data_IF_576684684548
#
_entry.id   IF_576684684548
#
_cell.length_a   1.000
_cell.length_b   1.000
_cell.length_c   1.000
_cell.angle_alpha   90.00
_cell.angle_beta   90.00
_cell.angle_gamma   90.00
#
_symmetry.space_group_name_H-M   'P 1'
#
loop_
_entity.id
_entity.type
_entity.pdbx_description
1 polymer ?
#
# COMPACT_ATOMS: atom_id res chain seq x y z
N UNK A 1 79.06 0.22 12.80
CA UNK A 1 78.41 0.50 13.99
C UNK A 1 77.09 1.14 13.80
N UNK A 2 75.58 0.67 14.10
CA UNK A 2 75.37 0.89 15.69
C UNK A 2 75.51 2.14 16.48
N UNK A 3 74.54 2.59 16.73
CA UNK A 3 73.92 3.32 17.98
C UNK A 3 72.75 3.16 17.83
N UNK A 4 71.75 2.38 18.69
CA UNK A 4 70.34 2.91 18.61
C UNK A 4 69.78 2.61 19.78
N UNK A 5 69.46 3.79 20.06
CA UNK A 5 68.36 4.31 21.67
C UNK A 5 67.27 5.24 21.19
N UNK A 6 65.98 4.99 21.53
CA UNK A 6 64.70 4.14 22.42
C UNK A 6 65.44 5.10 24.06
N UNK A 7 64.42 5.50 24.49
CA UNK A 7 63.12 5.57 25.11
C UNK A 7 62.57 6.91 25.84
N UNK A 8 60.84 7.06 25.65
CA UNK A 8 60.02 6.09 25.18
C UNK A 8 59.04 7.16 25.41
N UNK A 9 57.55 6.41 24.79
CA UNK A 9 56.39 7.03 24.84
C UNK A 9 55.68 7.91 26.09
N UNK A 10 54.41 8.08 26.36
CA UNK A 10 53.07 8.05 27.08
C UNK A 10 51.75 9.60 26.41
N UNK A 11 50.97 8.84 26.15
CA UNK A 11 49.83 8.59 26.15
C UNK A 11 48.70 9.61 25.85
N UNK A 12 47.34 9.43 25.81
CA UNK A 12 46.20 10.43 25.05
C UNK A 12 46.24 10.81 23.73
N UNK A 13 45.22 10.56 23.46
CA UNK A 13 44.36 9.24 23.45
C UNK A 13 43.38 9.53 22.46
N UNK A 14 42.76 9.28 21.36
CA UNK A 14 42.05 9.28 20.33
C UNK A 14 42.04 8.42 19.08
N UNK A 15 41.95 6.97 19.51
CA UNK A 15 41.39 5.78 18.20
C UNK A 15 39.88 6.01 18.29
N UNK A 16 40.03 6.94 16.92
CA UNK A 16 38.48 6.98 16.05
C UNK A 16 38.70 7.73 14.77
N UNK A 17 39.24 6.92 14.00
CA UNK A 17 39.13 7.05 12.61
C UNK A 17 37.50 7.08 12.17
N UNK A 18 36.25 8.14 12.07
CA UNK A 18 35.13 8.08 12.24
C UNK A 18 34.39 6.69 10.76
N UNK A 19 34.02 5.45 11.49
CA UNK A 19 33.18 4.76 10.42
C UNK A 19 32.60 5.98 9.85
N UNK A 20 32.41 6.49 8.36
CA UNK A 20 31.58 6.50 7.40
C UNK A 20 30.08 5.53 8.03
N UNK A 21 29.08 6.23 8.87
CA UNK A 21 28.31 5.72 9.21
C UNK A 21 26.70 5.34 7.61
N UNK A 22 26.60 3.97 6.97
CA UNK A 22 25.80 3.75 5.93
C UNK A 22 24.70 4.07 6.47
N UNK A 23 24.56 5.63 6.49
CA UNK A 23 23.26 6.38 6.49
C UNK A 23 22.28 6.46 5.00
N UNK A 24 23.57 6.59 4.14
CA UNK A 24 22.69 6.71 2.79
C UNK A 24 22.08 5.58 1.67
N UNK A 25 21.83 4.55 2.71
CA UNK A 25 21.18 3.11 2.46
C UNK A 25 19.79 2.86 2.61
N UNK A 26 19.01 3.82 3.41
CA UNK A 26 17.95 3.40 3.87
C UNK A 26 16.85 4.29 3.08
N UNK A 27 17.20 5.35 2.61
CA UNK A 27 15.76 6.24 1.62
C UNK A 27 16.20 5.53 -0.09
N UNK A 28 17.32 4.58 -0.46
CA UNK A 28 17.59 4.22 -2.06
C UNK A 28 17.16 3.38 -2.33
N UNK A 29 16.38 2.56 -1.57
CA UNK A 29 15.11 1.33 -1.69
C UNK A 29 13.99 1.95 -2.79
N UNK A 30 13.91 1.21 -3.58
CA UNK A 30 12.81 1.45 -5.21
C UNK A 30 11.70 1.04 -4.30
N UNK A 31 10.74 1.78 -5.23
CA UNK A 31 8.90 1.43 -4.62
C UNK A 31 8.15 0.30 -4.89
N UNK A 32 9.21 -0.88 -5.09
CA UNK A 32 8.99 -2.26 -4.78
C UNK A 32 9.43 -2.86 -3.45
N UNK A 33 10.32 -2.20 -3.01
CA UNK A 33 11.18 -2.64 -2.01
C UNK A 33 10.91 -2.31 -0.71
N UNK A 34 10.44 -3.04 -0.09
CA UNK A 34 10.36 -2.77 1.63
C UNK A 34 11.38 -3.26 2.43
N UNK A 35 11.66 -2.83 3.37
CA UNK A 35 12.48 -2.69 4.62
C UNK A 35 11.62 -2.82 5.70
N UNK A 36 11.56 -3.89 6.00
CA UNK A 36 10.48 -4.14 7.76
C UNK A 36 11.08 -3.74 8.53
N UNK A 37 12.07 -3.93 8.63
CA UNK A 37 13.10 -3.53 10.09
C UNK A 37 13.58 -2.44 10.44
N UNK A 38 13.10 -1.46 8.91
CA UNK A 38 13.35 0.49 9.07
C UNK A 38 12.07 0.72 8.61
N UNK A 39 10.76 0.44 8.70
CA UNK A 39 9.83 1.26 8.04
C UNK A 39 8.66 -0.17 8.42
N UNK A 40 7.33 0.71 9.13
CA UNK A 40 6.19 -0.15 9.91
C UNK A 40 5.00 -0.39 8.00
N UNK A 41 5.83 0.52 7.10
CA UNK A 41 4.88 0.39 5.99
C UNK A 41 5.44 0.42 4.58
N UNK A 42 4.79 0.09 3.70
CA UNK A 42 4.98 -0.30 2.48
C UNK A 42 3.96 0.71 1.44
N UNK A 43 4.05 1.83 1.18
CA UNK A 43 3.12 2.87 0.50
C UNK A 43 3.11 2.63 -0.79
N UNK A 44 2.04 2.25 -1.06
CA UNK A 44 1.69 1.46 -2.93
C UNK A 44 1.05 2.71 -3.46
N UNK A 45 -0.02 3.72 -3.39
CA UNK A 45 -0.47 4.31 -4.17
C UNK A 45 -1.53 5.44 -3.31
N UNK A 46 -1.73 6.51 -3.82
CA UNK A 46 -2.61 7.49 -3.38
C UNK A 46 -3.49 7.46 -4.48
N UNK A 47 -4.98 7.29 -3.46
CA UNK A 47 -6.17 6.94 -4.26
C UNK A 47 -7.04 9.03 -4.15
N UNK A 48 -7.73 9.35 -5.22
CA UNK A 48 -8.30 10.50 -5.16
C UNK A 48 -9.88 10.94 -5.79
N UNK A 49 -10.28 11.00 -5.22
CA UNK A 49 -12.10 11.90 -5.10
C UNK A 49 -11.88 13.48 -5.38
N UNK A 50 -12.39 14.10 -6.60
CA UNK A 50 -12.35 15.46 -7.18
C UNK A 50 -13.44 15.57 -7.45
N UNK A 51 -13.80 16.84 -7.49
CA UNK A 51 -14.97 17.43 -8.50
C UNK A 51 -15.09 17.39 -9.89
N UNK A 52 -15.56 16.83 -10.44
CA UNK A 52 -15.72 16.44 -11.91
C UNK A 52 -16.61 16.95 -12.83
N UNK A 53 -15.97 16.83 -13.97
CA UNK A 53 -17.56 18.58 -14.56
C UNK A 53 -18.80 18.55 -14.72
N UNK A 54 -19.32 17.42 -14.74
CA UNK A 54 -20.36 16.71 -14.56
C UNK A 54 -21.46 16.85 -13.33
N UNK A 55 -20.65 17.34 -11.87
CA UNK A 55 -21.11 17.46 -11.02
C UNK A 55 -22.12 19.49 -10.70
N UNK A 56 -22.60 19.71 -11.89
CA UNK A 56 -22.96 20.58 -12.18
C UNK A 56 -24.12 21.02 -11.48
N UNK A 57 -24.50 22.19 -10.63
CA UNK A 57 -25.75 22.92 -9.90
C UNK A 57 -25.38 22.40 -8.10
N UNK A 58 -26.49 22.12 -7.67
CA UNK A 58 -26.60 21.93 -6.08
C UNK A 58 -26.39 20.61 -5.59
N UNK A 59 -25.41 19.50 -6.24
CA UNK A 59 -25.34 18.75 -6.27
C UNK A 59 -24.37 18.12 -4.99
N UNK A 60 -24.06 17.58 -4.46
CA UNK A 60 -23.08 16.97 -2.93
C UNK A 60 -21.86 15.73 -3.77
N UNK A 61 -20.20 16.25 -3.18
CA UNK A 61 -19.36 15.78 -3.67
C UNK A 61 -18.40 15.81 -3.30
N UNK A 62 -17.75 14.96 -3.53
CA UNK A 62 -16.81 14.65 -2.02
C UNK A 62 -15.19 14.97 -2.55
N UNK A 63 -14.10 15.90 -2.01
CA UNK A 63 -12.80 16.20 -2.16
C UNK A 63 -12.21 15.06 -0.90
N UNK A 64 -11.40 14.07 -1.90
CA UNK A 64 -10.79 13.07 -0.71
C UNK A 64 -9.04 12.90 -1.13
N UNK A 65 -8.08 12.55 -0.35
CA UNK A 65 -7.06 12.30 -0.77
C UNK A 65 -6.69 11.04 0.71
N UNK A 66 -6.71 9.79 -0.10
CA UNK A 66 -6.31 8.49 0.77
C UNK A 66 -4.45 8.09 0.27
N UNK A 67 -4.01 8.12 0.75
CA UNK A 67 -2.55 7.04 0.58
C UNK A 67 -2.29 5.61 1.51
N UNK A 68 -2.62 4.90 0.45
CA UNK A 68 -2.95 3.46 0.80
C UNK A 68 -1.38 2.78 1.05
N UNK A 69 -1.39 1.82 1.83
CA UNK A 69 -0.37 0.90 2.44
C UNK A 69 -0.34 0.09 2.95
N UNK A 70 0.35 -1.30 2.62
CA UNK A 70 0.48 -2.42 3.26
C UNK A 70 1.00 -2.29 4.90
N UNK A 71 0.71 -2.97 5.79
CA UNK A 71 1.86 -3.48 7.40
C UNK A 71 1.18 -4.41 7.51
N UNK A 72 2.46 -5.03 8.62
CA UNK A 72 1.78 -6.43 9.31
C UNK A 72 0.90 -6.06 10.25
N UNK A 73 -0.23 -7.37 10.08
CA UNK A 73 -1.48 -7.15 10.50
C UNK A 73 -1.59 -7.41 12.71
N UNK A 74 -0.34 -8.20 12.46
CA UNK A 74 0.15 -8.23 14.28
C UNK A 74 1.35 -7.37 14.11
N UNK A 75 0.85 -5.58 14.44
CA UNK A 75 2.13 -4.65 14.24
C UNK A 75 3.47 -4.84 14.49
N UNK A 76 4.37 -4.52 14.29
CA UNK A 76 5.89 -4.41 14.43
C UNK A 76 6.08 -5.70 14.87
N UNK A 77 6.86 -6.35 13.64
CA UNK A 77 7.35 -7.21 12.97
C UNK A 77 8.88 -7.53 13.19
N UNK A 78 9.62 -8.02 14.60
CA UNK A 78 11.11 -8.08 14.31
C UNK A 78 11.70 -9.19 13.54
N UNK A 79 10.90 -9.71 12.51
CA UNK A 79 11.78 -11.02 11.57
C UNK A 79 10.85 -10.63 10.22
N UNK A 80 11.48 -10.74 8.90
CA UNK A 80 10.51 -10.73 8.01
C UNK A 80 10.15 -12.77 7.78
N UNK A 81 8.93 -13.05 7.90
CA UNK A 81 8.86 -14.26 7.91
C UNK A 81 7.82 -15.31 6.89
N UNK A 82 8.17 -16.22 6.02
CA UNK A 82 6.98 -17.00 5.23
C UNK A 82 5.56 -17.01 6.08
N UNK A 83 4.39 -16.88 5.65
CA UNK A 83 3.27 -16.50 6.24
C UNK A 83 2.66 -15.65 7.00
N UNK A 84 3.75 -14.27 7.17
CA UNK A 84 2.99 -13.34 7.99
C UNK A 84 2.20 -12.96 7.49
N UNK A 85 0.95 -12.34 8.24
CA UNK A 85 0.29 -11.81 7.62
C UNK A 85 0.03 -9.86 7.80
N UNK A 86 -0.51 -9.07 6.16
CA UNK A 86 -0.75 -7.69 6.37
C UNK A 86 -1.78 -7.81 6.05
N UNK A 87 -1.84 -6.24 6.46
CA UNK A 87 -3.23 -5.65 5.94
C UNK A 87 -3.13 -4.45 5.35
N UNK A 88 -3.76 -3.97 4.12
CA UNK A 88 -4.15 -3.33 3.86
C UNK A 88 -4.59 -1.66 4.53
N UNK A 89 -3.95 -0.49 4.93
CA UNK A 89 -4.74 0.38 5.76
C UNK A 89 -4.69 1.73 4.45
N UNK A 90 -5.27 2.65 4.47
CA UNK A 90 -5.88 3.75 4.04
C UNK A 90 -5.13 5.13 4.91
N UNK A 91 -4.34 6.11 4.76
CA UNK A 91 -4.26 7.24 5.83
C UNK A 91 -4.60 8.53 5.29
N UNK A 92 -5.64 9.53 5.20
CA UNK A 92 -5.04 10.94 4.33
C UNK A 92 -6.90 11.79 5.05
N UNK A 93 -7.37 12.32 4.35
CA UNK A 93 -8.50 13.18 4.34
C UNK A 93 -9.64 13.11 3.33
N UNK A 94 -10.41 13.49 3.96
CA UNK A 94 -11.78 14.06 3.20
C UNK A 94 -12.72 14.95 3.30
N UNK A 95 -13.48 15.80 2.31
CA UNK A 95 -14.22 16.81 3.17
C UNK A 95 -15.63 16.70 1.27
N UNK A 96 -16.52 16.39 2.40
CA UNK A 96 -18.26 16.94 1.78
C UNK A 96 -18.17 18.07 1.55
N UNK A 97 -18.35 18.75 0.46
CA UNK A 97 -19.39 19.71 -0.69
C UNK A 97 -20.96 19.69 -1.29
N UNK A 98 -20.94 20.76 -0.89
CA UNK A 98 -22.27 21.24 -1.69
C UNK A 98 -22.13 22.25 -2.86
N UNK A 99 -22.52 22.33 -3.66
CA UNK A 99 -21.64 23.01 -4.79
C UNK A 99 -20.55 23.39 -4.63
N UNK A 100 -20.12 24.38 -3.79
CA UNK A 100 -18.85 25.11 -4.18
C UNK A 100 -18.64 25.34 -2.35
N UNK A 101 -19.36 25.12 -1.69
CA UNK A 101 -19.55 25.30 0.09
C UNK A 101 -19.22 24.15 0.58
N UNK A 102 -17.91 24.00 1.67
CA UNK A 102 -18.15 22.68 2.53
C UNK A 102 -19.36 22.18 3.17
N UNK A 103 -19.58 21.32 3.47
CA UNK A 103 -20.68 20.75 4.37
C UNK A 103 -20.10 20.82 5.92
N UNK A 104 -18.72 20.55 5.67
CA UNK A 104 -17.98 19.86 7.45
C UNK A 104 -16.50 20.52 7.24
N UNK A 105 -15.91 20.54 8.20
CA UNK A 105 -14.56 20.67 8.31
C UNK A 105 -14.15 19.30 7.86
N UNK A 106 -12.58 19.96 7.03
CA UNK A 106 -11.94 18.46 6.35
C UNK A 106 -11.76 17.42 7.66
N UNK A 107 -12.00 16.10 7.62
CA UNK A 107 -11.86 15.42 8.37
C UNK A 107 -10.50 14.40 8.17
N UNK A 108 -9.83 13.71 8.94
CA UNK A 108 -8.17 13.29 8.75
C UNK A 108 -8.54 11.94 9.43
N UNK A 109 -8.32 11.14 8.94
CA UNK A 109 -8.22 9.62 9.43
C UNK A 109 -6.91 9.17 9.22
N UNK A 110 -6.04 8.24 10.24
CA UNK A 110 -5.11 8.50 10.02
C UNK A 110 -4.87 6.72 10.09
N UNK A 111 -5.30 5.87 10.07
CA UNK A 111 -5.66 4.57 10.56
C UNK A 111 -7.09 3.93 9.74
N UNK A 112 -8.09 4.38 8.33
CA UNK A 112 -8.71 3.29 7.59
C UNK A 112 -8.55 2.06 7.59
N UNK A 113 -9.22 0.68 8.40
CA UNK A 113 -9.35 -0.57 7.96
C UNK A 113 -9.69 -0.73 6.13
N UNK A 114 -9.10 -1.37 5.00
CA UNK A 114 -10.00 -1.06 4.06
C UNK A 114 -10.25 -2.93 3.57
N UNK A 115 -10.03 -3.29 4.54
CA UNK A 115 -10.76 -5.13 4.61
C UNK A 115 -12.00 -5.20 5.44
N UNK A 116 -12.13 -4.19 6.19
CA UNK A 116 -13.21 -3.69 7.08
C UNK A 116 -14.65 -3.80 6.41
N UNK A 117 -15.44 -4.96 6.97
CA UNK A 117 -16.80 -5.54 6.17
C UNK A 117 -17.84 -4.44 7.29
N UNK A 118 -19.15 -4.25 6.55
CA UNK A 118 -20.46 -3.49 7.41
C UNK A 118 -21.21 -4.05 7.75
N UNK A 119 -21.20 -5.80 7.30
CA UNK A 119 -22.18 -6.64 7.88
C UNK A 119 -21.52 -7.53 7.47
N UNK A 120 -22.14 -9.29 7.99
CA UNK A 120 -21.06 -10.70 7.22
C UNK A 120 -21.39 -10.56 5.77
N UNK A 121 -21.90 -9.65 4.60
CA UNK A 121 -21.93 -9.73 3.22
C UNK A 121 -21.34 -8.26 2.76
N UNK A 122 -21.72 -7.67 2.81
CA UNK A 122 -21.47 -6.20 2.51
C UNK A 122 -19.75 -5.87 3.08
N UNK A 123 -18.73 -5.55 2.10
CA UNK A 123 -17.73 -4.84 2.60
C UNK A 123 -17.46 -3.43 2.57
N UNK A 124 -16.76 -2.91 3.46
CA UNK A 124 -16.58 -1.48 3.00
C UNK A 124 -16.00 -0.38 2.00
N UNK A 125 -14.98 -1.68 1.47
CA UNK A 125 -14.25 -0.96 0.31
C UNK A 125 -14.33 -1.93 -0.85
N UNK A 126 -14.19 -1.27 -2.40
CA UNK A 126 -13.84 -2.65 -3.01
C UNK A 126 -12.71 -1.79 -4.31
N UNK A 127 -11.74 -2.24 -5.21
CA UNK A 127 -11.27 -2.48 -5.30
C UNK A 127 -11.34 -2.76 -7.36
N UNK A 128 -10.88 -1.80 -7.68
CA UNK A 128 -11.50 -1.93 -9.37
C UNK A 128 -10.27 -1.69 -10.30
N UNK A 129 -10.70 -2.42 -11.50
CA UNK A 129 -9.21 -2.41 -12.45
C UNK A 129 -10.25 -2.49 -13.68
N UNK A 130 -9.78 -1.62 -14.43
CA UNK A 130 -10.05 -1.20 -15.99
C UNK A 130 -9.26 -2.62 -16.61
N UNK A 131 -9.75 -3.03 -17.50
CA UNK A 131 -9.09 -4.31 -18.99
C UNK A 131 -8.83 -3.37 -19.54
N UNK A 132 -8.93 -2.42 -20.54
CA UNK A 132 -8.18 -1.53 -21.47
C UNK A 132 -7.36 -0.85 -20.83
N UNK A 133 -7.75 0.46 -19.98
CA UNK A 133 -7.06 1.37 -19.17
C UNK A 133 -6.01 1.01 -18.30
N UNK A 134 -5.86 -0.16 -17.80
CA UNK A 134 -5.11 -0.61 -16.76
C UNK A 134 -5.10 0.39 -15.05
N UNK A 135 -6.00 1.64 -15.46
CA UNK A 135 -6.09 1.85 -13.88
C UNK A 135 -6.60 1.35 -12.97
N UNK A 136 -6.01 1.46 -11.59
CA UNK A 136 -7.06 1.06 -10.58
C UNK A 136 -7.79 2.25 -9.84
N UNK A 137 -8.94 2.02 -9.48
CA UNK A 137 -9.58 2.68 -8.59
C UNK A 137 -10.18 2.37 -7.04
N UNK A 138 -10.40 2.75 -5.77
CA UNK A 138 -10.66 2.57 -5.12
C UNK A 138 -12.16 2.88 -4.74
N UNK A 139 -13.02 2.56 -4.51
CA UNK A 139 -14.91 2.41 -3.67
C UNK A 139 -15.17 2.25 -2.82
N UNK A 140 -15.92 3.15 -2.09
CA UNK A 140 -16.44 2.90 -0.73
C UNK A 140 -18.02 1.95 -1.53
N UNK A 141 -18.07 0.55 -0.94
CA UNK A 141 -19.70 0.22 -1.30
C UNK A 141 -20.79 0.45 -0.22
N UNK A 142 -21.53 1.86 -0.69
CA UNK A 142 -22.88 1.86 0.16
C UNK A 142 -23.54 2.73 -0.74
N UNK A 143 -24.51 2.98 -0.88
CA UNK A 143 -25.30 3.64 -1.87
C UNK A 143 -25.96 4.54 -1.09
N UNK A 144 -25.47 5.92 -1.71
CA UNK A 144 -26.03 7.48 -1.45
C UNK A 144 -25.23 8.22 -1.40
N UNK A 145 -25.37 9.27 -1.61
CA UNK A 145 -24.52 10.62 -2.18
C UNK A 145 -24.37 11.46 -0.50
N UNK A 146 -24.80 11.12 0.23
CA UNK A 146 -25.10 11.37 1.49
C UNK A 146 -24.21 10.45 2.62
N UNK A 147 -23.52 9.43 1.85
CA UNK A 147 -23.13 8.00 2.54
C UNK A 147 -21.54 7.45 2.68
N UNK A 148 -20.94 8.18 1.69
CA UNK A 148 -19.35 7.45 1.37
C UNK A 148 -19.11 8.91 2.21
N UNK A 149 -17.74 8.55 2.63
CA UNK A 149 -16.62 9.20 3.45
C UNK A 149 -15.84 10.06 2.48
N UNK A 150 -15.10 8.59 1.68
CA UNK A 150 -13.90 9.07 0.44
C UNK A 150 -14.34 8.74 -1.00
N UNK A 151 -15.53 8.71 -1.08
CA UNK A 151 -16.04 8.28 -2.60
C UNK A 151 -16.30 7.34 -3.04
N UNK A 152 -17.21 6.89 -3.83
CA UNK A 152 -17.90 5.50 -4.76
C UNK A 152 -16.79 5.31 -5.61
N UNK A 153 -15.79 6.06 -6.24
CA UNK A 153 -14.70 5.87 -6.84
C UNK A 153 -13.16 6.65 -7.47
N UNK A 154 -13.00 6.79 -6.04
CA UNK A 154 -11.89 6.99 -5.64
C UNK A 154 -11.01 6.40 -6.94
N UNK A 155 -9.70 7.53 -8.18
CA UNK A 155 -8.92 7.07 -8.84
C UNK A 155 -7.59 7.03 -7.82
N UNK A 156 -7.05 6.11 -8.30
CA UNK A 156 -5.24 5.70 -7.74
C UNK A 156 -4.44 6.28 -9.05
N UNK A 157 -3.52 6.63 -8.37
CA UNK A 157 -2.22 7.46 -8.81
C UNK A 157 -1.45 6.45 -9.62
N UNK A 158 -0.84 5.07 -9.64
CA UNK A 158 -0.48 4.07 -9.71
C UNK A 158 -1.27 2.48 -10.19
N UNK A 159 -0.87 1.67 -10.98
CA UNK A 159 -1.22 0.73 -11.36
C UNK A 159 -0.44 -0.69 -11.14
N UNK A 160 -0.87 -0.47 -10.13
CA UNK A 160 0.26 -2.03 -9.06
C UNK A 160 -1.05 -3.69 -9.11
N UNK A 161 -2.82 -3.23 -9.53
CA UNK A 161 -3.20 -4.61 -9.52
C UNK A 161 -3.79 -4.72 -10.53
N UNK A 162 -3.90 -5.70 -11.20
CA UNK A 162 -4.53 -6.32 -12.24
C UNK A 162 -5.49 -7.77 -11.95
N UNK A 163 -6.04 -8.04 -12.72
CA UNK A 163 -7.07 -9.96 -12.69
C UNK A 163 -6.09 -10.54 -13.30
N UNK A 164 -5.52 -11.73 -13.44
CA UNK A 164 -5.27 -12.89 -14.07
C UNK A 164 -5.93 -12.88 -15.40
N UNK A 165 -7.62 -12.99 -15.13
CA UNK A 165 -8.76 -13.28 -15.93
C UNK A 165 -9.77 -12.01 -16.19
N UNK A 166 -10.20 -11.77 -17.21
CA UNK A 166 -10.76 -10.16 -17.69
C UNK A 166 -12.15 -11.46 -18.17
N UNK A 167 -11.95 -12.17 -18.59
CA UNK A 167 -13.22 -12.67 -19.50
C UNK A 167 -14.56 -12.46 -18.75
N UNK A 168 -14.91 -12.86 -17.52
CA UNK A 168 -15.88 -12.41 -16.83
C UNK A 168 -16.60 -11.02 -16.10
N UNK A 169 -15.73 -10.38 -17.02
CA UNK A 169 -16.24 -9.08 -16.75
C UNK A 169 -17.56 -8.21 -17.50
N UNK A 170 -18.08 -9.02 -17.88
CA UNK A 170 -19.08 -9.18 -19.02
C UNK A 170 -18.97 -7.91 -20.03
N UNK A 171 -19.92 -7.21 -20.10
CA UNK A 171 -20.15 -5.87 -21.07
C UNK A 171 -18.99 -4.65 -20.25
N UNK A 172 -18.91 -4.46 -19.52
CA UNK A 172 -18.01 -3.68 -18.86
C UNK A 172 -16.63 -3.78 -18.60
N UNK A 173 -15.72 -2.82 -18.99
CA UNK A 173 -14.53 -3.05 -19.45
C UNK A 173 -13.69 -2.85 -17.86
N UNK A 174 -14.32 -3.23 -16.81
CA UNK A 174 -13.89 -3.16 -15.34
C UNK A 174 -14.56 -4.85 -14.90
N UNK A 175 -13.45 -5.07 -13.87
CA UNK A 175 -13.50 -5.86 -12.47
C UNK A 175 -13.31 -5.16 -11.33
N UNK A 176 -14.24 -5.78 -10.77
CA UNK A 176 -14.21 -5.52 -9.03
C UNK A 176 -14.04 -6.70 -8.15
N UNK A 177 -13.04 -6.40 -7.04
CA UNK A 177 -13.30 -7.41 -5.81
C UNK A 177 -13.30 -6.24 -4.51
N UNK A 178 -13.98 -7.16 -3.94
CA UNK A 178 -13.95 -6.72 -2.50
C UNK A 178 -12.64 -7.25 -1.68
N UNK A 179 -12.49 -5.72 -1.11
CA UNK A 179 -11.31 -5.85 -0.30
C UNK A 179 -11.20 -6.48 1.11
N UNK A 180 -12.47 -6.86 1.61
CA UNK A 180 -12.77 -7.66 2.61
C UNK A 180 -12.23 -9.35 2.64
N UNK A 181 -12.79 -9.53 0.91
CA UNK A 181 -12.35 -10.87 0.68
C UNK A 181 -10.75 -11.37 0.11
N UNK A 182 -9.68 -9.95 0.31
CA UNK A 182 -9.00 -10.34 -0.47
C UNK A 182 -7.76 -10.61 0.55
N UNK A 183 -6.60 -11.12 1.29
CA UNK A 183 -5.55 -11.53 2.28
C UNK A 183 -4.25 -11.14 1.21
N UNK A 184 -3.60 -10.61 2.30
CA UNK A 184 -1.61 -10.41 1.94
C UNK A 184 -0.92 -11.38 2.69
N UNK A 185 0.13 -11.52 2.25
CA UNK A 185 0.97 -12.51 3.44
C UNK A 185 2.19 -12.73 2.89
N UNK A 186 3.25 -12.78 3.45
CA UNK A 186 4.70 -12.82 2.96
C UNK A 186 4.53 -14.54 2.28
N UNK A 187 5.62 -14.86 1.49
CA UNK A 187 6.24 -16.06 1.55
C UNK A 187 7.41 -16.30 0.10
N UNK A 188 7.84 -17.28 -0.33
CA UNK A 188 9.42 -17.36 -1.38
C UNK A 188 10.03 -17.02 -0.45
N UNK A 189 10.10 -16.42 1.59
CA UNK A 189 11.29 -15.95 1.74
C UNK A 189 12.60 -16.99 2.10
N UNK A 190 12.58 -17.88 1.43
CA UNK A 190 13.29 -18.84 0.94
C UNK A 190 14.16 -18.81 -0.11
N UNK A 191 13.59 -18.72 -1.10
CA UNK A 191 13.47 -18.48 -2.54
C UNK A 191 15.20 -17.78 -2.76
N UNK A 192 14.81 -17.68 -4.27
CA UNK A 192 16.14 -17.05 -5.27
C UNK A 192 15.88 -15.37 -5.28
N UNK A 193 14.64 -14.65 -4.51
CA UNK A 193 14.29 -13.56 -4.32
C UNK A 193 15.61 -12.71 -3.54
N UNK A 194 16.28 -12.55 -4.09
CA UNK A 194 17.77 -11.60 -3.56
C UNK A 194 17.60 -9.71 -3.89
N UNK A 195 17.89 -9.12 -2.92
CA UNK A 195 17.84 -7.30 -3.37
C UNK A 195 19.32 -7.41 -2.73
N UNK A 196 20.10 -6.79 -3.75
CA UNK A 196 21.45 -6.39 -3.48
C UNK A 196 22.09 -7.30 -2.27
N UNK A 197 22.17 -8.53 -2.40
CA UNK A 197 22.26 -9.98 -1.75
C UNK A 197 21.47 -9.92 -0.50
N UNK A 198 20.86 -9.25 0.17
CA UNK A 198 19.90 -9.56 1.19
C UNK A 198 18.65 -10.40 0.53
N UNK A 199 18.40 -11.60 1.74
CA UNK A 199 16.98 -12.64 1.19
C UNK A 199 15.94 -11.48 0.96
N UNK A 200 14.89 -11.53 0.07
CA UNK A 200 13.36 -11.07 0.47
C UNK A 200 12.33 -12.21 0.43
N UNK A 201 11.02 -11.88 1.10
CA UNK A 201 9.77 -12.62 0.60
C UNK A 201 9.12 -11.96 -0.99
N UNK A 202 8.24 -12.67 -1.21
CA UNK A 202 7.27 -11.59 -2.32
C UNK A 202 6.36 -11.48 -1.29
N UNK A 203 5.20 -10.75 -1.82
CA UNK A 203 4.12 -10.35 -0.97
C UNK A 203 3.03 -11.22 -1.81
N UNK A 204 2.49 -12.23 -1.40
CA UNK A 204 1.88 -13.06 -2.10
C UNK A 204 -0.10 -12.72 -1.69
N UNK A 205 -1.29 -12.67 -2.71
CA UNK A 205 -2.06 -12.17 -2.73
C UNK A 205 -2.84 -13.47 -2.75
N UNK A 206 -4.34 -13.86 -1.61
CA UNK A 206 -4.83 -14.48 -2.59
C UNK A 206 -6.35 -13.99 -1.92
N UNK A 207 -7.43 -13.92 -3.14
CA UNK A 207 -8.78 -13.82 -2.90
C UNK A 207 -9.50 -15.07 -2.23
N UNK A 208 -10.48 -15.10 -1.80
CA UNK A 208 -11.62 -15.87 -1.12
C UNK A 208 -12.08 -16.82 -2.86
N UNK A 209 -12.55 -17.87 -1.93
CA UNK A 209 -13.26 -18.48 -3.04
C UNK A 209 -14.13 -18.69 -3.65
N UNK A 210 -15.36 -17.49 -2.67
CA UNK A 210 -16.64 -17.14 -3.03
C UNK A 210 -16.84 -16.22 -4.07
N UNK A 211 -17.20 -16.20 -5.15
CA UNK A 211 -17.45 -15.08 -6.20
C UNK A 211 -19.07 -14.81 -5.84
N UNK A 212 -19.12 -13.91 -5.92
CA UNK A 212 -20.71 -13.27 -5.84
C UNK A 212 -20.66 -12.13 -6.25
N UNK A 213 -21.68 -10.95 -6.46
CA UNK A 213 -21.73 -9.50 -6.84
C UNK A 213 -20.75 -8.78 -6.40
N UNK A 214 -20.35 -7.94 -7.12
CA UNK A 214 -18.84 -6.81 -7.49
C UNK A 214 -17.92 -8.20 -6.79
N UNK A 215 -17.67 -8.79 -6.57
CA UNK A 215 -16.01 -9.67 -6.16
C UNK A 215 -15.65 -11.09 -7.37
N UNK A 216 -14.66 -10.43 -8.16
CA UNK A 216 -13.83 -11.17 -9.26
C UNK A 216 -12.49 -11.87 -8.24
N UNK A 217 -11.96 -12.52 -8.29
CA UNK A 217 -11.23 -14.10 -8.11
C UNK A 217 -10.16 -13.34 -9.25
N UNK A 218 -8.93 -14.00 -8.62
CA UNK A 218 -7.44 -13.97 -9.08
C UNK A 218 -6.59 -12.56 -9.55
N UNK A 219 -7.04 -11.63 -8.27
CA UNK A 219 -6.93 -10.56 -8.24
C UNK A 219 -4.98 -10.66 -7.68
N UNK A 220 -3.93 -10.05 -8.42
CA UNK A 220 -2.62 -9.93 -8.84
C UNK A 220 -1.55 -8.85 -8.63
N UNK A 221 -0.54 -8.74 -8.71
CA UNK A 221 0.09 -7.32 -8.98
C UNK A 221 0.53 -7.13 -10.24
N UNK A 222 0.56 -6.04 -10.81
CA UNK A 222 0.28 -5.85 -11.93
C UNK A 222 1.30 -6.57 -12.73
N UNK A 223 1.96 -6.31 -14.14
CA UNK A 223 3.27 -6.52 -14.68
C UNK A 223 3.85 -5.56 -14.81
N UNK A 224 5.54 -6.63 -14.62
CA UNK A 224 6.23 -5.31 -13.75
C UNK A 224 6.71 -4.98 -12.37
N UNK A 225 5.21 -5.13 -11.67
CA UNK A 225 5.13 -4.72 -10.08
C UNK A 225 5.69 -5.94 -9.72
N UNK A 226 6.82 -6.41 -9.49
CA UNK A 226 7.28 -7.35 -8.34
C UNK A 226 7.58 -6.48 -7.06
N UNK A 227 6.68 -6.82 -6.00
CA UNK A 227 7.60 -6.44 -4.40
C UNK A 227 8.01 -6.82 -3.51
N UNK A 228 9.04 -6.84 -3.08
CA UNK A 228 9.84 -7.94 -2.20
C UNK A 228 9.90 -7.27 -0.95
N UNK A 229 9.99 -7.97 0.13
CA UNK A 229 10.06 -7.40 1.62
C UNK A 229 11.26 -8.02 2.91
N UNK A 230 12.12 -7.51 2.59
CA UNK A 230 13.64 -7.71 2.90
C UNK A 230 13.88 -7.02 4.85
N UNK A 231 14.82 -7.18 5.09
CA UNK A 231 14.72 -7.24 6.51
C UNK A 231 15.43 -5.84 6.77
#
# INVERSE_FOLDING_TARGET
MLFLKFVLAILGGGTGIVSFTSLSSLEWDPEHVWRAGAKDRFYLFTCRQRKEKDDEGDKKWIYSDLSVYLTFKKGGVSKVTEGAELQLVGEGHYQSFQNTRPIYDKQYETKADLHKTIDSKQTWFTLSVGRTSKNNWLGETGGGEDSSRWGLLMRCDKRLFTFANFEDAGVSDQKDSHLSKISFSLGDCNGQRHYRGVKGCSIKIKSDDTVGACHSKDLKWAEGFNPIVIE
#
